data_IF_327704582334
#
_entry.id   IF_327704582334
#
_cell.length_a   1.000
_cell.length_b   1.000
_cell.length_c   1.000
_cell.angle_alpha   90.00
_cell.angle_beta   90.00
_cell.angle_gamma   90.00
#
_symmetry.space_group_name_H-M   'P 1'
#
loop_
_entity.id
_entity.type
_entity.pdbx_description
1 polymer ?
#
# COMPACT_ATOMS: atom_id res chain seq x y z
N UNK A 1 -30.18 19.76 17.26
CA UNK A 1 -29.60 19.87 16.45
C UNK A 1 -28.22 20.11 16.58
N UNK A 2 -26.70 20.08 16.77
CA UNK A 2 -25.54 20.54 16.97
C UNK A 2 -24.64 20.50 15.24
N UNK A 3 -24.73 21.74 14.93
CA UNK A 3 -24.39 22.18 13.44
C UNK A 3 -23.87 21.38 12.35
N UNK A 4 -22.70 21.18 13.88
CA UNK A 4 -21.59 19.79 12.87
C UNK A 4 -22.29 18.68 12.95
N UNK A 5 -23.61 18.21 13.07
CA UNK A 5 -23.94 17.02 12.36
C UNK A 5 -25.11 16.95 11.75
N UNK A 6 -25.56 18.21 11.57
CA UNK A 6 -26.31 18.43 10.12
C UNK A 6 -25.84 18.08 8.75
N UNK A 7 -24.69 19.10 9.06
CA UNK A 7 -23.78 18.90 7.63
C UNK A 7 -22.90 16.92 7.83
N UNK A 8 -22.75 16.93 8.34
CA UNK A 8 -22.07 15.21 8.48
C UNK A 8 -23.66 14.64 7.91
N UNK A 9 -24.73 14.69 7.92
CA UNK A 9 -25.72 14.35 7.84
C UNK A 9 -25.95 14.67 6.05
N UNK A 10 -25.80 15.96 6.38
CA UNK A 10 -26.12 16.21 4.65
C UNK A 10 -25.02 16.10 3.64
N UNK A 11 -23.98 15.75 4.27
CA UNK A 11 -22.90 14.95 3.36
C UNK A 11 -22.81 13.30 3.10
N UNK A 12 -23.42 12.42 4.20
CA UNK A 12 -23.63 11.00 3.91
C UNK A 12 -25.37 10.99 3.22
N UNK A 13 -25.97 11.66 3.31
CA UNK A 13 -27.55 11.86 2.29
C UNK A 13 -27.04 12.47 0.84
N UNK A 14 -25.76 13.11 0.38
CA UNK A 14 -25.28 13.09 -0.96
C UNK A 14 -24.69 12.05 -1.37
N UNK A 15 -23.85 11.31 -0.29
CA UNK A 15 -22.94 10.24 -1.02
C UNK A 15 -24.12 9.41 -1.51
N UNK A 16 -25.50 8.72 -0.61
CA UNK A 16 -25.78 7.57 -0.72
C UNK A 16 -26.79 8.52 -2.44
N UNK A 17 -26.85 8.93 -2.98
CA UNK A 17 -27.69 9.75 -3.91
C UNK A 17 -26.85 10.06 -5.53
N UNK A 18 -25.54 9.86 -4.84
CA UNK A 18 -24.68 10.15 -5.88
C UNK A 18 -23.39 8.56 -5.86
N UNK A 19 -24.02 7.60 -6.37
CA UNK A 19 -23.38 6.20 -6.06
C UNK A 19 -21.88 5.98 -7.26
N UNK A 20 -21.75 6.99 -7.89
CA UNK A 20 -20.18 7.03 -8.72
C UNK A 20 -19.38 8.12 -7.96
N UNK A 21 -19.75 8.81 -6.78
CA UNK A 21 -18.55 9.38 -5.83
C UNK A 21 -17.65 8.00 -5.61
N UNK A 22 -16.32 8.46 -5.88
CA UNK A 22 -15.35 7.25 -5.75
C UNK A 22 -15.42 6.98 -3.96
N UNK A 23 -15.89 7.10 -3.47
CA UNK A 23 -15.77 7.17 -1.88
C UNK A 23 -16.97 5.73 -1.89
N UNK A 24 -18.06 5.73 -2.96
CA UNK A 24 -18.36 4.04 -2.90
C UNK A 24 -17.77 3.00 -2.61
N UNK A 25 -16.67 3.01 -3.74
CA UNK A 25 -16.13 1.72 -3.88
C UNK A 25 -15.49 1.56 -2.69
N UNK A 26 -14.60 2.11 -2.22
CA UNK A 26 -13.98 1.94 -0.57
C UNK A 26 -14.66 1.12 0.12
N UNK A 27 -16.16 1.25 0.37
CA UNK A 27 -17.14 0.48 1.03
C UNK A 27 -17.47 -0.74 0.72
N UNK A 28 -18.24 -1.01 -0.58
CA UNK A 28 -18.17 -1.97 -0.79
C UNK A 28 -17.28 -3.51 -0.86
N UNK A 29 -15.82 -2.70 -1.13
CA UNK A 29 -14.82 -3.15 -1.14
C UNK A 29 -14.52 -4.19 0.16
N UNK A 30 -15.39 -3.61 1.48
CA UNK A 30 -15.22 -3.94 2.72
C UNK A 30 -16.05 -5.15 2.96
N UNK A 31 -17.05 -5.79 2.23
CA UNK A 31 -17.90 -6.65 2.38
C UNK A 31 -17.53 -7.96 1.46
N UNK A 32 -17.23 -8.81 2.46
CA UNK A 32 -16.97 -10.04 1.45
C UNK A 32 -17.64 -10.89 1.74
N UNK A 33 -18.41 -11.68 0.74
CA UNK A 33 -19.43 -12.85 0.36
C UNK A 33 -18.51 -13.67 0.68
N UNK A 34 -18.68 -14.58 1.62
CA UNK A 34 -17.77 -15.74 1.23
C UNK A 34 -18.07 -17.08 0.83
N UNK A 35 -19.15 -17.29 0.17
CA UNK A 35 -19.84 -18.44 -0.42
C UNK A 35 -19.59 -18.21 -2.27
N UNK A 36 -19.10 -17.25 -2.39
CA UNK A 36 -19.13 -16.61 -3.79
C UNK A 36 -17.68 -17.62 -4.58
N UNK A 37 -16.74 -17.84 -3.94
CA UNK A 37 -15.80 -18.86 -4.76
C UNK A 37 -14.96 -17.50 -5.53
N UNK A 38 -15.43 -16.15 -5.47
CA UNK A 38 -14.44 -14.87 -5.51
C UNK A 38 -13.03 -14.47 -5.28
N UNK A 39 -12.05 -14.82 -6.00
CA UNK A 39 -10.65 -14.75 -5.61
C UNK A 39 -10.79 -13.19 -4.64
N UNK A 40 -10.17 -13.34 -3.84
CA UNK A 40 -9.66 -11.75 -2.85
C UNK A 40 -8.59 -11.15 -2.80
N UNK A 41 -8.07 -9.98 -2.96
CA UNK A 41 -6.64 -9.51 -3.00
C UNK A 41 -6.37 -9.21 -2.00
N UNK A 42 -5.57 -9.49 -1.03
CA UNK A 42 -5.11 -8.41 0.30
C UNK A 42 -3.24 -8.28 0.46
N UNK A 43 -3.99 -7.42 0.46
CA UNK A 43 -2.69 -6.24 1.20
C UNK A 43 -2.22 -5.76 2.09
N UNK A 44 -0.99 -5.99 2.58
CA UNK A 44 -0.49 -5.69 3.89
C UNK A 44 0.79 -4.69 3.54
N UNK A 45 1.03 -3.65 4.75
CA UNK A 45 1.93 -2.83 4.58
C UNK A 45 2.96 -2.94 5.57
N UNK A 46 4.01 -3.66 5.33
CA UNK A 46 4.93 -3.59 6.67
C UNK A 46 5.95 -2.30 6.57
N UNK A 47 6.24 -1.74 8.18
CA UNK A 47 7.07 -0.97 8.49
C UNK A 47 8.80 -1.28 8.46
N UNK A 48 9.42 -0.71 7.82
CA UNK A 48 11.08 -1.41 8.13
C UNK A 48 11.46 -0.67 9.55
N UNK A 49 12.54 -0.69 10.22
CA UNK A 49 12.31 0.35 11.57
C UNK A 49 13.89 0.77 11.09
N UNK A 50 13.68 1.81 9.93
CA UNK A 50 15.00 2.30 9.62
C UNK A 50 16.01 3.35 10.74
N UNK A 51 14.14 4.09 11.68
CA UNK A 51 14.91 4.97 12.33
C UNK A 51 16.09 4.10 14.16
N UNK A 52 15.14 2.96 14.77
CA UNK A 52 15.97 2.21 15.32
C UNK A 52 17.24 1.99 15.11
N UNK A 53 17.88 1.63 13.70
CA UNK A 53 18.75 1.02 13.06
C UNK A 53 19.28 1.36 11.66
N UNK A 54 19.85 2.81 11.68
CA UNK A 54 19.83 3.25 11.06
C UNK A 54 21.11 2.84 9.95
N UNK A 55 22.08 2.28 10.89
CA UNK A 55 23.18 1.53 9.96
C UNK A 55 23.38 0.44 9.85
N UNK A 56 21.73 -0.23 9.47
CA UNK A 56 21.33 -1.77 9.10
C UNK A 56 20.74 -1.95 7.61
N UNK A 57 21.62 -2.70 6.61
CA UNK A 57 21.19 -2.58 5.20
C UNK A 57 19.75 -3.71 4.92
N UNK A 58 18.48 -3.29 5.81
CA UNK A 58 17.46 -4.34 5.61
C UNK A 58 17.32 -4.81 4.11
N UNK A 59 17.00 -3.59 3.66
CA UNK A 59 16.91 -4.28 1.95
C UNK A 59 17.89 -5.06 1.56
N UNK A 60 19.37 -4.76 1.48
CA UNK A 60 20.28 -5.75 1.04
C UNK A 60 20.37 -6.87 1.56
N UNK A 61 19.74 -7.13 2.99
CA UNK A 61 19.26 -8.19 3.69
C UNK A 61 18.57 -9.20 3.02
N UNK A 62 17.33 -8.34 2.86
CA UNK A 62 16.28 -9.01 2.13
C UNK A 62 16.97 -9.59 0.69
N UNK A 63 17.19 -8.81 -0.17
CA UNK A 63 17.13 -9.04 -1.72
C UNK A 63 18.55 -10.50 -1.59
N UNK A 64 19.48 -9.90 -0.71
CA UNK A 64 20.81 -10.77 -0.76
C UNK A 64 21.59 -10.47 -1.62
N UNK A 65 22.60 -10.55 -2.38
CA UNK A 65 24.06 -10.48 -3.63
C UNK A 65 23.18 -10.57 -4.34
N UNK A 66 22.10 -11.56 -4.85
CA UNK A 66 21.64 -12.09 -6.25
C UNK A 66 20.06 -11.69 -6.13
N UNK A 67 19.16 -10.98 -5.15
CA UNK A 67 18.38 -11.35 -5.00
C UNK A 67 17.39 -12.36 -4.56
N UNK A 68 18.16 -13.71 -4.11
CA UNK A 68 17.24 -14.66 -4.58
C UNK A 68 16.57 -15.08 -2.90
N UNK A 69 17.28 -14.55 -1.82
CA UNK A 69 16.21 -14.79 -0.59
C UNK A 69 14.51 -13.88 -1.04
N UNK A 70 14.41 -12.94 -1.54
CA UNK A 70 12.84 -12.38 -1.41
C UNK A 70 12.17 -13.28 -2.09
N UNK A 71 13.15 -13.70 -3.46
CA UNK A 71 12.20 -14.77 -4.80
C UNK A 71 12.13 -15.65 -3.97
N UNK A 72 12.80 -16.21 -3.02
CA UNK A 72 12.85 -18.03 -2.63
C UNK A 72 11.50 -17.40 -1.45
N UNK A 73 11.70 -16.39 -0.64
CA UNK A 73 9.97 -16.00 0.06
C UNK A 73 8.72 -15.97 -0.08
N UNK A 74 8.91 -15.07 -1.16
CA UNK A 74 7.67 -15.30 -2.06
C UNK A 74 7.22 -16.30 -2.34
N UNK A 75 8.07 -17.46 -3.27
CA UNK A 75 7.66 -18.84 -3.93
C UNK A 75 6.96 -19.86 -2.88
N UNK A 76 7.93 -19.84 -1.27
CA UNK A 76 7.71 -20.50 -0.47
C UNK A 76 6.22 -20.05 0.46
N UNK A 77 5.69 -18.67 0.64
CA UNK A 77 4.71 -17.91 0.72
C UNK A 77 3.40 -17.83 -0.16
N UNK A 78 3.49 -17.78 -1.77
CA UNK A 78 2.99 -17.60 -2.76
C UNK A 78 2.61 -16.29 -2.59
N UNK A 79 3.23 -15.66 -2.08
CA UNK A 79 2.69 -13.84 -1.87
C UNK A 79 3.74 -12.99 -2.96
N UNK A 80 3.19 -11.78 -3.53
CA UNK A 80 3.90 -10.86 -3.96
C UNK A 80 4.38 -9.60 -3.02
N UNK A 81 5.52 -9.85 -2.77
CA UNK A 81 6.38 -8.70 -1.97
C UNK A 81 7.20 -7.55 -3.01
N UNK A 82 6.83 -6.25 -2.47
CA UNK A 82 7.83 -5.76 -2.80
C UNK A 82 8.37 -4.68 -1.96
N UNK A 83 9.31 -3.62 -2.29
CA UNK A 83 9.66 -2.75 -1.00
C UNK A 83 9.58 -1.54 -2.15
N UNK A 84 9.47 -0.92 -1.35
CA UNK A 84 8.61 0.65 -1.19
C UNK A 84 9.08 1.72 -0.56
N UNK A 85 8.97 3.48 -1.27
CA UNK A 85 9.24 4.20 -0.55
C UNK A 85 10.72 5.03 -0.32
N UNK A 86 11.23 5.73 0.44
CA UNK A 86 12.33 6.19 0.59
C UNK A 86 13.41 5.11 0.81
N UNK A 87 14.70 5.37 -0.01
CA UNK A 87 15.77 4.42 0.06
C UNK A 87 15.12 2.87 -0.46
N UNK A 88 14.48 2.52 -0.97
CA UNK A 88 14.33 1.39 -1.61
C UNK A 88 15.03 0.96 -2.88
N UNK A 89 15.39 2.29 -3.53
CA UNK A 89 15.86 2.42 -4.83
C UNK A 89 17.94 2.21 -4.58
N UNK A 90 18.49 1.56 -5.04
CA UNK A 90 20.04 0.93 -5.55
C UNK A 90 20.46 2.53 -5.16
N UNK A 91 20.10 3.44 -6.20
CA UNK A 91 20.66 5.15 -6.51
C UNK A 91 19.81 5.70 -5.96
N UNK A 92 20.30 6.21 -5.28
CA UNK A 92 19.30 7.64 -4.33
C UNK A 92 19.30 8.61 -5.41
N UNK A 93 19.82 9.05 -5.88
CA UNK A 93 20.02 10.15 -6.66
C UNK A 93 19.09 10.09 -8.07
N UNK A 94 18.76 8.88 -8.31
CA UNK A 94 17.74 8.51 -9.52
C UNK A 94 16.33 8.12 -8.43
N UNK A 95 16.23 7.85 -7.80
CA UNK A 95 15.27 8.11 -6.23
C UNK A 95 14.88 9.30 -6.31
N UNK A 96 15.40 10.25 -6.17
CA UNK A 96 14.96 11.79 -5.88
C UNK A 96 14.42 12.37 -6.79
N UNK A 97 15.18 12.14 -8.34
CA UNK A 97 14.11 12.44 -9.67
C UNK A 97 13.58 12.31 -9.80
N UNK A 98 12.67 11.03 -9.74
CA UNK A 98 11.79 10.16 -9.75
C UNK A 98 10.37 10.53 -8.67
N UNK A 99 11.01 11.10 -7.28
CA UNK A 99 9.96 11.46 -6.51
C UNK A 99 9.77 12.70 -6.69
N UNK A 100 10.74 13.72 -7.35
CA UNK A 100 10.17 14.62 -7.78
C UNK A 100 9.39 14.94 -8.61
N UNK A 101 9.60 14.01 -9.64
CA UNK A 101 8.21 13.79 -11.06
C UNK A 101 6.94 13.36 -10.03
N UNK A 102 6.95 12.98 -9.30
CA UNK A 102 5.79 12.76 -8.65
C UNK A 102 5.36 11.87 -8.43
N UNK A 103 5.74 10.84 -8.96
CA UNK A 103 5.84 9.32 -8.95
C UNK A 103 6.22 8.65 -7.65
N UNK A 104 5.07 8.14 -6.54
CA UNK A 104 5.20 7.72 -5.25
C UNK A 104 5.57 6.62 -5.39
N UNK A 105 5.16 5.64 -6.49
CA UNK A 105 5.60 4.60 -6.96
C UNK A 105 6.68 3.87 -7.84
N UNK A 106 7.84 3.55 -6.52
CA UNK A 106 9.12 2.95 -6.93
C UNK A 106 9.73 1.82 -6.51
N UNK A 107 9.33 1.05 -7.96
CA UNK A 107 9.67 -0.69 -7.76
C UNK A 107 11.40 -1.07 -7.57
N UNK A 108 11.81 -1.69 -6.70
CA UNK A 108 12.39 -3.12 -7.03
C UNK A 108 12.49 -4.38 -6.83
#
# INVERSE_FOLDING_TARGET
MNPSKKEILNQEIGRIHNPNSGDDFKRKDNQIVVHTGKQIRLKDKVHIPVDKHPNFNFVGKLFSPKGSSLQQLQEATQTRMVVLGHGSMKHKRMEEELRKRGNQSMFI
#
